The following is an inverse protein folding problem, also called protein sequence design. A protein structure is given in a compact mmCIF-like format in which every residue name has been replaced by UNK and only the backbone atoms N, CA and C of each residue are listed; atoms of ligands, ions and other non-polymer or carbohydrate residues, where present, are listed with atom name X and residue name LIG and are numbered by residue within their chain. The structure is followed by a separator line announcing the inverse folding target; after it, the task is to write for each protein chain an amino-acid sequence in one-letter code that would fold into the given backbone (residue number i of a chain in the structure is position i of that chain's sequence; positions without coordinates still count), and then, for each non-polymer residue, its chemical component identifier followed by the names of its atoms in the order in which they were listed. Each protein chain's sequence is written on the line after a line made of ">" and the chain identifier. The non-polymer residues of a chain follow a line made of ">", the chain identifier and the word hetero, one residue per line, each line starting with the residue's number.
data_IF_412593190178
#
_entry.id   IF_412593190178
#
_cell.length_a   1.000
_cell.length_b   1.000
_cell.length_c   1.000
_cell.angle_alpha   90.00
_cell.angle_beta   90.00
_cell.angle_gamma   90.00
#
_symmetry.space_group_name_H-M   'P 1'
#
loop_
_entity.id
_entity.type
_entity.pdbx_description
1 polymer ?
#
# COMPACT_ATOMS: atom_id res chain seq x y z
N UNK A 1 4.89 -17.80 -19.10
CA UNK A 1 5.69 -16.07 -18.54
C UNK A 1 4.58 -15.60 -17.80
N UNK A 2 4.06 -15.05 -17.05
CA UNK A 2 3.08 -14.25 -16.78
C UNK A 2 3.50 -13.18 -17.03
N UNK A 3 2.53 -12.30 -17.81
CA UNK A 3 2.83 -11.20 -18.05
C UNK A 3 2.80 -10.54 -16.89
N UNK A 4 4.34 -9.69 -16.40
CA UNK A 4 4.71 -8.84 -15.84
C UNK A 4 3.88 -7.73 -15.40
N UNK A 5 3.24 -7.28 -14.29
CA UNK A 5 2.98 -5.56 -14.32
C UNK A 5 3.62 -4.92 -14.15
N UNK A 6 3.07 -4.05 -15.40
CA UNK A 6 4.15 -2.77 -16.12
C UNK A 6 3.42 -1.74 -15.38
N UNK A 7 2.77 -1.59 -13.87
CA UNK A 7 2.45 -0.52 -13.66
C UNK A 7 3.31 0.34 -12.52
N UNK A 8 3.25 1.51 -12.14
CA UNK A 8 4.03 1.83 -11.09
C UNK A 8 2.87 2.35 -10.08
N UNK A 9 2.99 1.93 -8.93
CA UNK A 9 2.43 1.63 -7.75
C UNK A 9 2.96 3.00 -7.31
N UNK A 10 1.53 3.91 -6.59
CA UNK A 10 1.81 5.54 -5.98
C UNK A 10 1.44 5.69 -4.71
N UNK A 11 1.94 5.90 -3.74
CA UNK A 11 0.88 5.91 -2.34
C UNK A 11 0.08 6.94 -2.52
N UNK A 12 0.48 8.17 -2.71
CA UNK A 12 -0.58 9.19 -3.01
C UNK A 12 -1.32 9.10 -4.24
N UNK A 13 -2.95 9.24 -3.46
CA UNK A 13 -4.20 8.97 -4.77
C UNK A 13 -3.65 10.60 -5.86
N UNK A 14 -3.74 10.02 -6.94
CA UNK A 14 -3.79 11.06 -7.94
C UNK A 14 -4.47 12.39 -7.84
N UNK A 15 -5.68 12.10 -7.26
CA UNK A 15 -7.04 12.79 -7.47
C UNK A 15 -6.49 13.94 -6.28
N UNK A 16 -5.78 13.46 -4.98
CA UNK A 16 -5.08 14.26 -3.66
C UNK A 16 -4.48 15.86 -4.75
N UNK A 17 -3.13 15.21 -5.17
CA UNK A 17 -2.20 15.63 -6.29
C UNK A 17 -3.05 17.02 -7.08
N UNK A 18 -4.04 16.50 -7.81
CA UNK A 18 -4.64 17.31 -8.85
C UNK A 18 -5.52 18.18 -7.68
N UNK A 19 -6.38 17.77 -6.80
CA UNK A 19 -7.42 19.12 -6.25
C UNK A 19 -6.24 20.03 -5.42
N UNK A 20 -4.97 19.37 -4.96
CA UNK A 20 -3.74 20.59 -4.66
C UNK A 20 -3.45 21.62 -5.85
N UNK A 21 -3.21 20.64 -7.34
CA UNK A 21 -2.44 21.47 -8.20
C UNK A 21 -3.50 22.50 -8.28
N UNK A 22 -4.78 22.49 -8.60
CA UNK A 22 -5.88 23.65 -9.23
C UNK A 22 -6.39 24.42 -8.13
N UNK A 23 -6.21 24.02 -6.52
CA UNK A 23 -6.85 24.91 -5.55
C UNK A 23 -6.35 26.07 -5.39
N UNK A 24 -7.71 27.06 -5.69
CA UNK A 24 -7.08 28.68 -5.29
C UNK A 24 -6.45 28.74 -4.00
N UNK A 25 -6.72 27.75 -2.81
CA UNK A 25 -6.15 27.64 -1.44
C UNK A 25 -5.16 27.62 -1.42
N UNK A 26 -4.42 26.07 -2.37
CA UNK A 26 -2.95 26.17 -2.40
C UNK A 26 -2.22 27.55 -2.34
N UNK A 27 -0.88 27.03 -1.67
CA UNK A 27 0.11 27.88 -1.66
C UNK A 27 0.77 27.48 -3.50
N UNK A 28 1.24 28.55 -3.82
CA UNK A 28 2.01 28.63 -5.26
C UNK A 28 3.10 27.01 -5.51
N UNK A 29 3.98 27.15 -4.43
CA UNK A 29 4.73 25.87 -3.76
C UNK A 29 4.25 24.34 -4.15
N UNK A 30 2.89 24.40 -2.90
CA UNK A 30 2.19 22.94 -3.68
C UNK A 30 1.70 22.78 -4.78
N UNK A 31 1.00 23.81 -5.27
CA UNK A 31 0.44 23.63 -6.47
C UNK A 31 1.78 22.90 -7.70
N UNK A 32 2.80 23.90 -7.55
CA UNK A 32 3.62 23.32 -8.06
C UNK A 32 4.76 22.15 -8.20
N UNK A 33 4.59 21.51 -6.68
CA UNK A 33 4.81 20.32 -6.89
C UNK A 33 3.98 19.35 -6.87
N UNK A 34 2.88 19.79 -6.34
CA UNK A 34 1.91 18.01 -6.94
C UNK A 34 1.88 18.54 -8.53
N UNK A 35 1.33 19.21 -9.31
CA UNK A 35 1.79 19.17 -10.85
C UNK A 35 3.11 18.20 -11.42
N UNK A 36 4.18 18.79 -10.13
CA UNK A 36 5.31 17.97 -10.82
C UNK A 36 5.57 16.77 -10.64
N UNK A 37 4.51 16.32 -9.34
CA UNK A 37 4.48 14.84 -8.64
C UNK A 37 3.71 13.78 -9.66
N UNK A 38 2.41 14.40 -10.26
CA UNK A 38 1.58 14.23 -11.37
C UNK A 38 2.56 13.63 -12.75
N UNK A 39 3.25 14.47 -13.08
CA UNK A 39 4.16 14.56 -14.58
C UNK A 39 4.79 13.21 -14.02
N UNK A 40 5.68 13.29 -13.26
CA UNK A 40 6.99 12.06 -13.11
C UNK A 40 6.25 10.86 -12.54
N UNK A 41 5.01 11.01 -11.43
CA UNK A 41 4.66 9.94 -12.30
C UNK A 41 3.96 9.19 -13.24
N UNK A 42 3.29 9.64 -14.29
CA UNK A 42 3.24 8.97 -16.00
C UNK A 42 5.00 8.58 -16.35
N UNK A 43 5.73 9.43 -16.10
CA UNK A 43 6.73 9.26 -16.29
C UNK A 43 7.65 8.03 -16.12
N UNK A 44 7.87 8.05 -14.54
CA UNK A 44 8.51 6.60 -14.49
C UNK A 44 7.25 4.82 -14.66
N UNK A 45 5.95 5.31 -14.93
CA UNK A 45 5.31 4.30 -15.42
C UNK A 45 5.64 3.88 -16.75
N UNK A 46 5.52 5.05 -18.35
CA UNK A 46 5.74 4.94 -18.61
C UNK A 46 7.72 4.10 -19.28
N UNK A 47 8.75 4.63 -18.33
CA UNK A 47 10.04 4.04 -18.22
C UNK A 47 9.86 2.43 -17.75
N UNK A 48 8.82 1.85 -16.84
CA UNK A 48 8.84 0.77 -16.09
C UNK A 48 8.26 -0.43 -17.40
N UNK A 49 7.45 -0.11 -18.16
CA UNK A 49 6.63 -0.50 -19.18
C UNK A 49 7.68 -1.13 -20.83
N UNK A 50 9.03 0.27 -20.61
CA UNK A 50 9.94 -0.07 -21.64
C UNK A 50 11.20 -0.74 -21.00
N UNK A 51 11.34 -0.87 -19.53
CA UNK A 51 12.39 -1.98 -18.87
C UNK A 51 12.51 -2.95 -19.05
N UNK A 52 13.63 -3.98 -19.23
CA UNK A 52 14.02 -5.22 -19.46
C UNK A 52 13.75 -6.28 -18.19
N UNK A 53 13.56 -6.87 -17.86
CA UNK A 53 13.83 -7.46 -16.77
C UNK A 53 15.16 -7.46 -15.67
N UNK A 54 15.21 -7.11 -14.50
CA UNK A 54 16.46 -7.11 -13.76
C UNK A 54 16.72 -8.99 -13.58
N UNK A 55 18.24 -9.05 -13.68
CA UNK A 55 18.69 -9.60 -13.17
C UNK A 55 19.02 -9.64 -12.19
N UNK A 56 18.22 -10.53 -11.45
CA UNK A 56 18.49 -10.37 -9.89
C UNK A 56 20.08 -11.15 -9.69
N UNK A 57 20.57 -10.63 -9.22
CA UNK A 57 22.11 -11.00 -8.66
C UNK A 57 21.50 -11.63 -7.23
N UNK A 58 21.87 -12.87 -7.17
CA UNK A 58 21.48 -14.26 -6.69
C UNK A 58 22.42 -13.64 -5.24
N UNK A 59 22.12 -13.13 -3.97
CA UNK A 59 22.41 -12.95 -2.71
C UNK A 59 22.07 -13.74 -2.24
N UNK A 60 22.65 -15.10 -1.67
CA UNK A 60 21.94 -15.71 -0.26
C UNK A 60 21.67 -15.11 0.89
N UNK A 61 21.63 -14.13 1.35
CA UNK A 61 21.49 -13.24 2.41
C UNK A 61 20.81 -11.80 2.18
N UNK A 62 19.56 -11.85 3.06
CA UNK A 62 18.78 -10.75 3.13
C UNK A 62 19.89 -9.50 3.06
N UNK A 63 19.31 -8.86 2.28
CA UNK A 63 20.52 -7.25 2.54
C UNK A 63 19.49 -6.23 2.25
N UNK A 64 19.57 -5.33 3.14
CA UNK A 64 19.04 -3.46 2.48
C UNK A 64 20.22 -2.67 2.18
N UNK A 65 19.68 -2.19 1.14
CA UNK A 65 20.48 -0.81 0.44
C UNK A 65 19.71 -0.13 0.41
N UNK A 66 20.25 1.48 0.98
CA UNK A 66 19.56 2.68 0.98
C UNK A 66 20.41 3.34 0.64
N UNK A 67 20.28 4.17 -0.67
CA UNK A 67 20.71 5.29 -1.73
C UNK A 67 20.21 6.41 -1.57
N UNK A 68 21.29 7.70 -1.51
CA UNK A 68 20.74 9.33 -1.63
C UNK A 68 20.66 9.27 -3.03
N UNK A 69 19.61 10.07 -3.47
CA UNK A 69 19.79 10.63 -4.98
C UNK A 69 19.92 11.76 -4.73
N UNK A 70 20.38 12.61 -3.60
CA UNK A 70 20.74 14.15 -3.82
C UNK A 70 19.60 14.92 -4.46
N UNK A 71 18.67 14.74 -4.43
CA UNK A 71 17.16 15.67 -4.89
C UNK A 71 17.47 15.75 -6.67
N UNK A 72 17.63 14.40 -6.90
CA UNK A 72 18.25 13.90 -8.90
C UNK A 72 17.10 13.12 -9.03
N UNK A 73 17.17 12.95 -9.96
CA UNK A 73 16.09 11.90 -10.71
C UNK A 73 17.20 10.77 -11.22
N UNK A 74 17.90 10.89 -11.27
CA UNK A 74 19.48 9.37 -11.29
C UNK A 74 18.91 8.07 -10.08
N UNK A 75 18.55 7.30 -10.52
CA UNK A 75 18.49 6.48 -9.53
C UNK A 75 19.89 4.57 -10.37
N UNK A 76 19.89 4.43 -8.93
CA UNK A 76 19.72 4.14 -7.30
C UNK A 76 19.98 5.04 -7.16
N UNK A 77 21.31 5.97 -6.92
CA UNK A 77 21.51 7.29 -6.49
C UNK A 77 23.16 6.81 -5.40
N UNK A 78 23.46 7.69 -4.81
CA UNK A 78 24.88 6.89 -3.94
C UNK A 78 24.34 6.11 -3.23
N UNK A 79 24.91 4.96 -2.87
CA UNK A 79 24.89 4.19 -1.63
C UNK A 79 25.40 5.19 -0.22
N UNK A 80 24.30 4.87 0.55
CA UNK A 80 24.36 5.58 2.18
C UNK A 80 24.83 4.43 3.19
N UNK A 81 24.15 3.45 3.32
CA UNK A 81 23.64 2.61 4.28
C UNK A 81 23.41 0.81 3.37
N UNK A 82 24.52 0.03 3.85
CA UNK A 82 23.87 -1.33 3.82
C UNK A 82 24.26 -2.26 4.99
N UNK A 83 23.88 -3.43 4.98
CA UNK A 83 24.22 -4.28 6.34
C UNK A 83 25.70 -4.46 6.45
N UNK A 84 26.37 -4.58 5.19
CA UNK A 84 28.43 -4.56 5.75
C UNK A 84 28.62 -3.28 5.71
N UNK A 85 27.82 -2.39 6.17
CA UNK A 85 28.61 -0.69 6.57
C UNK A 85 29.31 -1.45 8.39
N UNK A 86 30.52 -0.64 8.42
CA UNK A 86 30.57 -0.70 9.37
C UNK A 86 30.27 0.93 10.38
N UNK A 87 29.68 1.63 9.84
CA UNK A 87 28.85 3.12 10.31
C UNK A 87 27.53 2.38 10.30
N UNK A 88 27.11 1.83 11.88
CA UNK A 88 25.87 1.87 12.62
C UNK A 88 24.74 2.71 12.11
N UNK A 89 25.01 3.96 12.19
CA UNK A 89 24.03 4.59 11.67
C UNK A 89 24.53 5.93 10.94
N UNK A 90 23.85 6.28 9.66
CA UNK A 90 24.03 7.93 9.29
C UNK A 90 23.87 8.99 10.05
N UNK A 91 24.09 10.33 9.95
CA UNK A 91 23.27 11.43 10.43
C UNK A 91 22.04 11.72 10.08
N UNK A 92 21.79 11.15 9.05
CA UNK A 92 20.71 11.37 7.99
C UNK A 92 19.61 10.46 8.60
N UNK A 93 18.65 10.72 9.89
CA UNK A 93 17.45 10.15 10.52
C UNK A 93 16.55 9.14 9.37
N UNK A 94 16.70 10.28 8.05
CA UNK A 94 15.47 9.43 7.21
C UNK A 94 16.32 8.08 6.65
N UNK A 95 17.43 8.28 6.25
CA UNK A 95 18.32 6.95 5.65
C UNK A 95 18.17 5.76 6.90
N UNK A 96 18.40 5.99 8.08
CA UNK A 96 18.19 5.32 9.38
C UNK A 96 16.62 4.80 9.47
N UNK A 97 15.89 5.70 9.24
CA UNK A 97 14.65 4.91 9.77
C UNK A 97 14.23 4.03 8.50
N UNK A 98 14.28 4.33 7.17
CA UNK A 98 13.76 3.24 6.06
C UNK A 98 14.63 2.09 6.31
N UNK A 99 16.03 2.14 6.47
CA UNK A 99 16.78 0.80 6.99
C UNK A 99 16.58 0.16 8.19
N UNK A 100 15.61 0.54 8.93
CA UNK A 100 15.06 -0.20 9.84
C UNK A 100 13.99 -0.36 9.73
N UNK A 101 12.92 0.09 9.12
CA UNK A 101 11.64 -0.63 8.42
C UNK A 101 11.45 -1.38 7.54
N UNK A 102 12.24 -1.53 6.77
CA UNK A 102 12.87 -2.50 6.35
C UNK A 102 13.26 -4.37 6.72
N UNK A 103 14.11 -3.58 8.21
CA UNK A 103 14.57 -4.27 9.13
C UNK A 103 13.03 -5.71 9.64
N UNK A 104 12.06 -4.13 10.08
CA UNK A 104 10.81 -4.46 11.20
C UNK A 104 9.72 -5.39 9.77
N UNK A 105 9.39 -4.88 8.57
CA UNK A 105 9.09 -5.74 7.02
C UNK A 105 9.52 -7.22 7.49
N UNK A 106 11.12 -7.22 7.31
CA UNK A 106 11.77 -8.26 6.96
C UNK A 106 11.34 -9.73 7.83
N UNK A 107 11.59 -9.13 9.45
CA UNK A 107 11.52 -9.77 10.40
C UNK A 107 10.03 -10.02 10.43
N UNK A 108 8.70 -9.11 10.34
CA UNK A 108 7.56 -9.93 10.21
C UNK A 108 7.08 -10.88 8.91
N UNK A 109 7.70 -10.93 7.91
CA UNK A 109 7.98 -11.65 6.91
C UNK A 109 8.08 -13.22 7.56
N UNK A 110 8.84 -13.19 8.06
CA UNK A 110 9.90 -14.57 8.53
C UNK A 110 9.01 -15.27 9.20
N UNK A 111 8.77 -14.04 10.62
CA UNK A 111 8.36 -14.46 11.76
C UNK A 111 6.63 -15.03 11.66
N UNK A 112 6.03 -14.26 10.91
CA UNK A 112 4.30 -14.39 11.19
C UNK A 112 4.13 -15.24 9.67
N UNK A 113 4.56 -14.79 8.71
CA UNK A 113 4.14 -15.58 7.26
C UNK A 113 5.52 -16.27 6.79
N UNK A 114 6.27 -16.51 7.61
CA UNK A 114 7.23 -17.63 6.83
C UNK A 114 7.99 -17.95 5.46
N UNK A 115 7.84 -16.04 5.12
CA UNK A 115 8.42 -15.66 4.02
C UNK A 115 9.46 -14.93 3.91
N UNK A 116 10.96 -15.73 3.15
CA UNK A 116 11.94 -14.74 2.81
C UNK A 116 12.26 -13.45 1.97
N UNK A 117 11.86 -12.36 2.65
CA UNK A 117 12.01 -11.30 1.81
C UNK A 117 10.76 -11.16 0.63
N UNK A 118 10.93 -10.05 -0.58
CA UNK A 118 9.84 -9.81 -1.31
C UNK A 118 8.98 -10.98 -2.09
N UNK A 119 10.46 -11.44 -2.77
CA UNK A 119 10.12 -12.61 -3.91
C UNK A 119 10.29 -14.21 -3.39
N UNK A 120 10.16 -14.27 -1.98
CA UNK A 120 10.60 -15.90 -1.02
C UNK A 120 11.74 -16.22 -1.48
N UNK A 121 13.07 -15.81 -2.01
CA UNK A 121 13.86 -16.15 -2.24
C UNK A 121 15.46 -15.06 -2.09
N UNK A 122 14.90 -14.35 -0.68
CA UNK A 122 15.92 -13.53 0.02
C UNK A 122 16.11 -12.00 -0.91
N UNK A 123 15.43 -11.87 -1.61
CA UNK A 123 15.17 -10.44 -2.54
C UNK A 123 15.83 -9.19 -1.86
N UNK A 124 16.75 -8.54 -2.07
CA UNK A 124 17.77 -7.45 -1.72
C UNK A 124 16.96 -6.51 -1.36
N UNK A 125 16.79 -5.72 -0.93
CA UNK A 125 15.29 -4.43 -0.24
C UNK A 125 16.15 -3.18 -0.68
N UNK A 126 15.94 -2.27 -1.78
CA UNK A 126 16.51 -1.22 -2.12
C UNK A 126 15.51 0.00 -1.70
N UNK A 127 16.25 1.01 -0.91
CA UNK A 127 15.29 2.11 -1.11
C UNK A 127 15.71 3.32 -1.34
N UNK A 128 15.95 4.20 -2.47
CA UNK A 128 16.48 5.65 -3.10
C UNK A 128 14.96 7.08 -2.61
N UNK A 129 16.29 7.33 -1.71
CA UNK A 129 15.62 8.61 -0.89
C UNK A 129 16.24 9.95 -1.54
N UNK A 130 15.09 10.78 -1.45
CA UNK A 130 15.41 12.29 -1.28
C UNK A 130 15.72 12.47 -3.22
N UNK A 131 14.44 11.66 -3.83
CA UNK A 131 14.50 11.42 -5.22
C UNK A 131 14.18 12.97 -5.79
N UNK A 132 14.35 13.55 -6.84
CA UNK A 132 13.90 14.77 -7.20
C UNK A 132 13.53 16.13 -6.29
N UNK A 133 13.08 16.79 -6.51
CA UNK A 133 13.05 18.16 -5.76
C UNK A 133 11.21 18.00 -5.07
N UNK A 134 10.74 18.16 -3.85
CA UNK A 134 9.49 18.50 -3.19
C UNK A 134 8.67 18.06 -4.11
N UNK A 135 9.18 16.30 -4.57
CA UNK A 135 8.31 14.97 -4.67
C UNK A 135 7.55 14.91 -3.72
N UNK A 136 5.68 14.81 -3.88
CA UNK A 136 4.78 14.64 -2.82
C UNK A 136 4.71 13.43 -2.75
N UNK A 137 5.41 11.72 -3.14
CA UNK A 137 4.72 10.72 -3.16
C UNK A 137 5.95 9.75 -2.86
N UNK A 138 6.01 8.43 -2.81
CA UNK A 138 6.30 7.61 -2.86
C UNK A 138 6.02 6.74 -3.84
N UNK A 139 7.05 5.42 -4.33
CA UNK A 139 6.75 4.67 -5.53
C UNK A 139 7.54 3.19 -5.32
N UNK A 140 6.80 1.92 -5.53
CA UNK A 140 7.68 0.89 -6.04
C UNK A 140 7.66 0.80 -7.26
N UNK A 141 8.74 0.81 -7.92
CA UNK A 141 8.71 1.09 -9.41
C UNK A 141 9.31 -1.13 -9.70
N UNK A 142 8.91 -1.98 -9.04
CA UNK A 142 9.11 -3.50 -9.78
C UNK A 142 10.73 -3.66 -8.94
N UNK A 143 11.53 -3.29 -8.52
CA UNK A 143 12.67 -2.91 -8.41
C UNK A 143 13.56 -2.78 -6.89
N UNK A 144 13.19 -1.41 -7.07
CA UNK A 144 13.13 -0.28 -5.71
C UNK A 144 12.48 0.54 -4.84
N UNK A 145 11.87 1.01 -3.48
CA UNK A 145 11.48 1.82 -3.13
C UNK A 145 11.98 3.54 -3.75
N UNK A 146 10.96 4.24 -4.24
CA UNK A 146 11.68 5.76 -4.31
C UNK A 146 10.78 6.25 -3.47
N UNK A 147 11.47 7.66 -2.55
CA UNK A 147 11.17 7.88 -1.92
C UNK A 147 11.51 9.72 -1.96
N UNK A 148 10.14 10.63 -2.71
CA UNK A 148 10.32 12.02 -2.45
C UNK A 148 10.07 12.28 -0.48
N UNK A 149 10.57 13.83 -0.65
CA UNK A 149 10.61 14.30 0.72
C UNK A 149 9.72 15.26 1.21
N UNK A 150 8.93 15.31 -0.14
CA UNK A 150 7.28 15.95 -0.24
C UNK A 150 7.52 17.45 0.01
N UNK A 151 6.77 18.13 -0.04
CA UNK A 151 6.95 19.90 -0.44
C UNK A 151 6.90 20.80 0.94
N UNK A 152 6.75 19.94 1.81
CA UNK A 152 7.05 20.53 3.07
C UNK A 152 5.99 21.97 3.24
N UNK A 153 4.70 21.90 2.98
CA UNK A 153 3.73 22.19 2.88
C UNK A 153 2.25 21.53 3.36
N UNK A 154 1.67 20.79 2.45
CA UNK A 154 0.79 19.94 2.78
C UNK A 154 1.63 18.47 3.14
N UNK A 155 3.10 18.19 2.69
CA UNK A 155 3.31 16.50 2.93
C UNK A 155 5.15 16.73 3.89
N UNK A 156 4.60 15.85 4.44
CA UNK A 156 6.17 15.55 5.28
C UNK A 156 6.88 14.61 4.67
N UNK A 157 8.49 14.27 4.57
CA UNK A 157 9.33 13.14 3.85
C UNK A 157 8.12 11.74 4.37
N UNK A 158 7.62 11.06 3.38
CA UNK A 158 7.37 10.00 3.42
C UNK A 158 8.09 8.99 3.52
N UNK A 159 9.78 8.67 3.60
CA UNK A 159 10.49 7.65 4.22
C UNK A 159 10.07 7.72 5.96
N UNK A 160 9.45 8.57 6.37
CA UNK A 160 9.93 8.91 7.72
C UNK A 160 8.41 8.08 8.36
N UNK A 161 7.29 7.64 7.79
CA UNK A 161 6.25 7.01 7.83
C UNK A 161 6.18 5.11 7.90
N UNK A 162 6.56 4.02 8.57
CA UNK A 162 6.64 2.77 9.19
C UNK A 162 5.78 2.55 7.28
N UNK A 163 4.64 2.66 7.69
CA UNK A 163 3.44 2.19 7.00
C UNK A 163 3.11 2.72 5.62
N UNK A 164 3.90 4.05 5.14
CA UNK A 164 4.43 3.93 3.65
C UNK A 164 5.11 3.13 3.49
N UNK A 165 6.19 2.79 3.95
CA UNK A 165 7.68 1.95 3.60
C UNK A 165 6.86 0.66 3.65
N UNK A 166 6.03 0.44 4.32
CA UNK A 166 5.50 -1.59 4.17
C UNK A 166 4.82 -0.92 2.98
N UNK A 167 3.61 -0.85 3.04
CA UNK A 167 2.68 -0.61 2.03
C UNK A 167 3.63 -0.47 0.50
N UNK A 168 4.57 0.15 0.07
CA UNK A 168 5.33 0.27 -1.24
C UNK A 168 6.12 -1.35 -1.44
N UNK A 169 6.52 -1.74 -0.24
CA UNK A 169 7.09 -3.31 0.03
C UNK A 169 5.73 -4.78 -0.15
N UNK A 170 4.78 -4.19 0.19
CA UNK A 170 3.83 -5.08 -0.16
C UNK A 170 3.08 -4.80 -1.76
N UNK A 171 3.26 -4.00 -2.40
CA UNK A 171 3.12 -4.40 -4.03
C UNK A 171 4.00 -5.65 -4.45
N UNK A 172 5.63 -4.86 -4.02
CA UNK A 172 6.52 -6.01 -4.24
C UNK A 172 6.13 -7.48 -3.97
N UNK A 173 5.42 -7.56 -2.84
CA UNK A 173 4.98 -9.18 -2.07
C UNK A 173 4.04 -9.16 -3.09
N UNK A 174 3.14 -8.56 -3.53
CA UNK A 174 2.00 -8.89 -4.56
C UNK A 174 2.32 -8.82 -6.25
N UNK A 175 3.30 -8.45 -6.71
CA UNK A 175 3.94 -8.52 -7.62
C UNK A 175 4.34 -10.22 -7.86
N UNK A 176 4.98 -10.74 -6.65
CA UNK A 176 5.96 -11.86 -6.83
C UNK A 176 4.97 -12.72 -5.98
N UNK A 177 3.85 -12.48 -6.10
CA UNK A 177 2.63 -13.81 -5.56
C UNK A 177 1.32 -14.16 -6.50
N UNK A 178 0.40 -13.41 -6.29
CA UNK A 178 -0.97 -13.42 -7.47
C UNK A 178 -0.45 -12.32 -8.50
N UNK A 179 0.34 -11.53 -8.77
CA UNK A 179 0.39 -10.56 -9.72
C UNK A 179 -0.44 -10.04 -10.34
N UNK A 180 -1.14 -9.52 -9.33
CA UNK A 180 -2.67 -8.51 -9.61
C UNK A 180 -2.52 -7.41 -10.71
N UNK A 181 -3.22 -7.19 -11.73
CA UNK A 181 -2.97 -6.18 -12.41
C UNK A 181 -3.60 -4.93 -11.84
N UNK A 182 -2.67 -4.21 -12.28
CA UNK A 182 -3.12 -2.35 -11.77
C UNK A 182 -4.27 -1.80 -12.50
N UNK A 183 -5.35 -2.26 -12.22
CA UNK A 183 -6.20 -2.19 -13.09
C UNK A 183 -7.93 -2.29 -12.33
N UNK A 184 -8.68 -1.62 -12.28
CA UNK A 184 -9.93 -2.03 -12.20
C UNK A 184 -10.26 -2.44 -10.43
N UNK A 185 -11.08 -3.81 -10.50
CA UNK A 185 -11.19 -4.84 -9.33
C UNK A 185 -9.40 -5.13 -8.48
N UNK A 186 -8.72 -5.69 -9.27
CA UNK A 186 -7.94 -6.59 -9.02
C UNK A 186 -6.39 -5.29 -8.69
N UNK A 187 -6.33 -4.03 -9.33
CA UNK A 187 -5.28 -3.09 -8.74
C UNK A 187 -6.26 -2.51 -7.34
N UNK A 188 -7.34 -2.26 -7.25
CA UNK A 188 -7.72 -2.38 -6.29
C UNK A 188 -7.68 -3.05 -4.65
N UNK A 189 -7.81 -3.93 -5.11
CA UNK A 189 -7.16 -5.68 -4.43
C UNK A 189 -5.68 -5.41 -4.21
N UNK A 190 -5.05 -5.01 -4.98
CA UNK A 190 -3.57 -4.71 -4.46
C UNK A 190 -2.99 -3.68 -3.63
N UNK A 191 -3.73 -2.41 -4.10
CA UNK A 191 -3.82 -1.47 -3.20
C UNK A 191 -4.43 -1.32 -1.59
N UNK A 192 -5.52 -2.69 -1.46
CA UNK A 192 -5.99 -2.82 0.03
C UNK A 192 -5.34 -3.82 0.31
N UNK A 193 -4.63 -4.74 -0.15
CA UNK A 193 -3.35 -5.72 0.29
C UNK A 193 -2.56 -4.80 0.80
N UNK A 194 -1.48 -3.94 0.37
CA UNK A 194 -0.85 -3.36 1.13
C UNK A 194 -1.27 -1.79 1.54
N UNK A 195 -2.51 -1.48 2.36
CA UNK A 195 -3.07 -0.88 3.23
C UNK A 195 -3.50 -1.69 4.43
N UNK A 196 -3.50 -2.92 4.26
CA UNK A 196 -4.07 -4.04 5.29
C UNK A 196 -2.26 -4.22 5.76
N UNK A 197 -1.71 -5.01 5.27
CA UNK A 197 0.02 -5.22 5.96
C UNK A 197 0.76 -3.75 6.64
N UNK A 198 0.08 -2.75 6.11
CA UNK A 198 0.44 -1.35 6.44
C UNK A 198 0.16 -1.21 7.67
N UNK A 199 -1.11 -1.65 8.04
CA UNK A 199 -1.68 -1.40 9.36
C UNK A 199 -1.20 -2.80 10.04
N UNK A 200 -1.61 -3.91 9.44
CA UNK A 200 -1.15 -5.10 10.27
C UNK A 200 0.37 -4.69 10.70
N UNK A 201 1.48 -4.30 9.93
CA UNK A 201 2.68 -4.99 10.40
C UNK A 201 3.31 -3.83 11.61
N UNK A 202 1.72 -2.35 11.27
CA UNK A 202 2.82 -1.26 12.04
C UNK A 202 2.09 -1.75 13.83
N UNK A 203 0.75 -2.35 13.83
CA UNK A 203 -0.19 -2.80 14.83
C UNK A 203 0.79 -4.32 15.79
N UNK A 204 1.57 -5.35 14.78
CA UNK A 204 2.46 -6.07 14.83
C UNK A 204 4.01 -5.18 16.00
N UNK A 205 3.93 -4.67 15.25
CA UNK A 205 5.86 -3.51 15.84
C UNK A 205 4.87 -2.92 17.02
N UNK A 206 4.14 -2.12 17.15
CA UNK A 206 3.59 -1.48 18.65
C UNK A 206 3.11 -2.41 19.43
N UNK A 207 2.77 -3.80 19.56
CA UNK A 207 2.14 -4.43 20.24
C UNK A 207 0.79 -4.29 19.95
N UNK A 208 -0.04 -3.55 19.82
CA UNK A 208 -1.30 -3.44 19.84
C UNK A 208 -2.64 -4.14 19.14
N UNK A 209 -3.68 -4.80 19.83
CA UNK A 209 -4.45 -5.39 19.58
C UNK A 209 -5.81 -4.51 18.74
N UNK A 210 -6.21 -5.06 18.14
CA UNK A 210 -7.23 -4.81 16.90
C UNK A 210 -8.20 -3.52 17.43
N UNK A 211 -8.46 -3.48 18.56
CA UNK A 211 -9.75 -2.73 19.59
C UNK A 211 -8.36 -1.19 19.49
N UNK A 212 -6.88 -1.92 19.84
CA UNK A 212 -6.68 -0.58 20.21
C UNK A 212 -6.10 0.73 19.00
N UNK A 213 -5.81 -0.45 17.94
CA UNK A 213 -5.63 0.33 16.55
C UNK A 213 -6.23 1.57 15.90
N UNK A 214 -5.63 2.10 15.08
CA UNK A 214 -6.73 3.25 14.73
C UNK A 214 -7.33 3.06 13.18
N UNK A 215 -6.32 2.13 12.74
CA UNK A 215 -6.96 1.61 11.20
C UNK A 215 -6.51 2.91 10.30
N UNK A 216 -5.49 3.85 10.25
CA UNK A 216 -5.50 5.03 9.27
C UNK A 216 -3.99 4.60 8.67
N UNK A 217 -3.78 4.58 7.53
CA UNK A 217 -2.70 4.88 6.81
C UNK A 217 -2.22 6.45 6.40
N UNK A 218 -1.39 6.88 6.16
CA UNK A 218 -0.37 7.90 6.08
C UNK A 218 -0.82 8.69 6.57
N UNK A 219 -0.62 8.73 8.18
CA UNK A 219 -0.93 9.78 9.24
C UNK A 219 0.44 10.68 9.08
N UNK A 220 1.40 9.76 9.24
CA UNK A 220 2.83 10.56 9.44
C UNK A 220 3.18 11.46 8.07
N UNK A 221 2.12 11.39 6.99
CA UNK A 221 2.74 12.30 5.31
C UNK A 221 2.58 13.35 5.77
N UNK A 222 1.32 13.75 6.81
CA UNK A 222 1.26 15.40 6.75
C UNK A 222 2.09 16.19 7.49
N UNK A 223 1.97 17.47 7.27
CA UNK A 223 2.81 18.75 7.51
C UNK A 223 1.36 19.75 8.05
N UNK A 224 1.52 19.04 9.28
CA UNK A 224 0.59 19.87 10.01
C UNK A 224 1.18 21.20 10.48
N UNK A 225 0.10 22.39 10.48
CA UNK A 225 0.71 23.96 11.45
C UNK A 225 0.04 23.29 12.43
N UNK A 226 1.18 23.82 13.08
CA UNK A 226 0.94 23.36 15.00
C UNK A 226 -0.21 24.20 15.57
N UNK A 227 -1.37 23.08 16.34
CA UNK A 227 -2.51 23.28 16.56
C UNK A 227 -3.99 23.69 15.56
N UNK A 228 -3.33 22.66 14.51
CA UNK A 228 -4.54 22.62 13.57
C UNK A 228 -4.79 21.24 14.01
N UNK A 229 -5.48 20.74 14.61
CA UNK A 229 -6.62 19.73 14.17
C UNK A 229 -7.63 19.17 12.93
N UNK A 230 -7.13 18.18 11.86
CA UNK A 230 -7.63 18.31 10.95
C UNK A 230 -9.28 17.87 11.20
N UNK A 231 -10.17 18.44 10.28
CA UNK A 231 -11.38 18.69 10.36
C UNK A 231 -12.58 17.59 9.67
N UNK A 232 -11.52 16.06 9.79
CA UNK A 232 -12.65 14.90 9.29
C UNK A 232 -12.78 13.98 11.09
N UNK A 233 -13.92 13.68 11.00
CA UNK A 233 -14.39 12.22 11.63
C UNK A 233 -13.94 12.31 13.09
N UNK A 234 -14.23 13.17 13.69
CA UNK A 234 -14.40 13.19 15.27
C UNK A 234 -12.67 13.12 16.31
N UNK A 235 -11.96 14.45 16.07
CA UNK A 235 -11.24 14.68 16.49
C UNK A 235 -9.91 13.83 16.72
N UNK A 236 -9.54 13.16 15.88
CA UNK A 236 -8.41 12.67 15.30
C UNK A 236 -7.38 13.04 14.83
N UNK A 237 -6.49 12.32 14.13
CA UNK A 237 -5.50 12.50 13.26
C UNK A 237 -5.84 12.70 12.25
N UNK A 238 -5.65 13.17 10.91
CA UNK A 238 -5.96 12.99 9.57
C UNK A 238 -4.80 12.22 8.97
N UNK A 239 -5.37 10.65 8.39
CA UNK A 239 -4.55 10.23 7.10
C UNK A 239 -5.10 10.08 5.55
N UNK A 240 -4.34 9.21 5.31
CA UNK A 240 -4.60 9.17 3.45
C UNK A 240 -6.17 8.64 3.48
N UNK A 241 -6.31 7.48 4.24
CA UNK A 241 -7.20 5.95 4.26
C UNK A 241 -7.69 5.85 5.25
N UNK A 242 -8.63 5.18 5.73
CA UNK A 242 -8.91 4.83 6.53
C UNK A 242 -9.85 3.03 6.50
N UNK A 243 -9.07 1.68 6.89
CA UNK A 243 -9.57 0.81 6.86
C UNK A 243 -10.86 0.58 7.72
N UNK A 244 -10.88 0.88 8.52
CA UNK A 244 -12.38 1.42 9.61
C UNK A 244 -13.44 2.21 9.33
N UNK A 245 -13.19 2.93 8.76
CA UNK A 245 -14.33 4.15 7.96
C UNK A 245 -13.94 4.41 6.30
N UNK A 246 -13.64 4.15 5.48
CA UNK A 246 -13.60 4.33 4.34
C UNK A 246 -14.20 6.14 4.02
N UNK A 247 -13.56 6.93 3.19
CA UNK A 247 -14.33 8.07 3.13
C UNK A 247 -14.43 8.81 4.05
N UNK A 248 -13.53 8.50 4.94
CA UNK A 248 -13.84 9.79 6.24
C UNK A 248 -12.19 10.66 6.65
N UNK A 249 -11.10 9.56 5.98
CA UNK A 249 -9.75 10.22 6.80
C UNK A 249 -9.47 11.26 6.53
N UNK A 250 -10.03 11.87 5.49
CA UNK A 250 -9.77 13.81 5.82
C UNK A 250 -10.82 13.88 4.91
N UNK A 251 -11.21 15.61 4.96
CA UNK A 251 -11.81 16.89 4.55
C UNK A 251 -11.50 17.74 4.63
N UNK A 252 -10.35 18.22 3.40
CA UNK A 252 -9.75 19.54 3.90
C UNK A 252 -9.98 20.59 2.29
N UNK A 253 -10.31 21.84 2.62
CA UNK A 253 -10.29 22.75 1.26
C UNK A 253 -9.04 22.91 0.05
N UNK A 254 -7.89 21.81 0.53
CA UNK A 254 -6.72 21.76 -0.53
C UNK A 254 -6.82 20.81 -0.88
N UNK A 255 -6.75 19.86 -0.07
CA UNK A 255 -6.70 18.07 -0.46
C UNK A 255 -8.11 17.39 -0.97
N UNK A 256 -9.16 18.34 -1.00
CA UNK A 256 -10.60 17.95 -1.04
C UNK A 256 -11.21 16.53 0.01
N UNK A 257 -12.55 15.89 -0.62
CA UNK A 257 -12.66 14.78 0.50
C UNK A 257 -11.69 13.45 -0.33
N UNK A 258 -12.29 12.61 1.00
CA UNK A 258 -11.41 11.56 0.66
C UNK A 258 -13.14 10.53 0.48
N UNK A 259 -12.78 10.15 -0.91
CA UNK A 259 -13.63 9.44 -1.70
C UNK A 259 -13.65 7.94 -1.82
N UNK A 260 -13.21 7.44 -1.21
CA UNK A 260 -12.78 5.85 -0.71
C UNK A 260 -14.37 5.44 -0.58
N UNK A 261 -15.10 4.47 -0.91
CA UNK A 261 -16.51 3.72 -1.15
C UNK A 261 -15.82 2.80 0.01
N UNK A 262 -17.06 2.12 1.11
CA UNK A 262 -17.36 1.60 1.89
C UNK A 262 -18.26 0.12 1.25
N UNK A 263 -18.63 0.03 0.28
CA UNK A 263 -19.90 -0.94 0.26
C UNK A 263 -19.76 -0.77 -1.16
N UNK A 264 -19.78 -2.10 -1.65
CA UNK A 264 -20.00 -2.14 -3.05
C UNK A 264 -21.20 -1.37 -3.60
N UNK A 265 -21.55 -1.02 -3.35
CA UNK A 265 -23.30 0.12 -3.91
C UNK A 265 -22.73 1.59 -4.06
N UNK A 266 -21.43 1.76 -3.84
CA UNK A 266 -20.84 3.08 -3.74
C UNK A 266 -19.69 2.81 -4.61
N UNK A 267 -19.45 1.69 -5.63
CA UNK A 267 -18.16 1.36 -6.43
C UNK A 267 -17.66 2.70 -7.29
N UNK A 268 -16.77 2.94 -7.45
CA UNK A 268 -16.32 4.18 -8.63
C UNK A 268 -16.09 3.55 -9.55
N UNK A 269 -16.87 3.80 -10.93
CA UNK A 269 -17.02 3.54 -12.03
C UNK A 269 -16.20 4.83 -13.13
N UNK A 270 -14.91 4.48 -13.32
CA UNK A 270 -13.87 5.50 -13.89
C UNK A 270 -12.73 5.08 -14.49
N UNK A 271 -12.51 5.80 -15.71
CA UNK A 271 -11.56 5.26 -16.63
C UNK A 271 -10.12 5.98 -15.65
N UNK A 272 -10.01 7.06 -14.99
CA UNK A 272 -9.32 7.86 -14.47
C UNK A 272 -8.64 6.51 -13.01
N UNK A 273 -7.09 6.94 -12.89
CA UNK A 273 -6.28 6.07 -11.42
C UNK A 273 -6.44 5.15 -11.31
N UNK A 274 -6.81 4.68 -13.11
CA UNK A 274 -6.35 2.85 -13.85
C UNK A 274 -8.09 2.12 -13.17
N UNK A 275 -8.79 2.97 -13.40
CA UNK A 275 -10.02 2.11 -12.92
C UNK A 275 -10.42 2.32 -11.75
N UNK A 276 -10.35 3.24 -11.06
CA UNK A 276 -10.19 3.82 -9.43
C UNK A 276 -9.51 3.30 -8.48
N UNK A 277 -8.44 2.08 -8.70
CA UNK A 277 -7.80 1.69 -7.90
C UNK A 277 -7.99 2.37 -6.61
N UNK A 278 -7.37 3.18 -6.37
CA UNK A 278 -6.90 4.00 -5.00
C UNK A 278 -8.24 4.17 -4.19
N UNK A 279 -9.55 4.29 -4.95
CA UNK A 279 -10.65 4.50 -4.50
C UNK A 279 -11.52 3.25 -3.91
N UNK A 280 -11.45 2.31 -4.93
CA UNK A 280 -12.13 0.73 -4.70
C UNK A 280 -11.65 0.17 -3.54
N UNK A 281 -10.26 0.50 -3.18
CA UNK A 281 -9.58 -0.45 -2.25
C UNK A 281 -10.06 -0.15 -0.64
N UNK A 282 -11.04 0.74 -0.91
CA UNK A 282 -11.84 0.98 0.69
C UNK A 282 -12.57 0.11 0.94
N UNK A 283 -13.28 -0.88 -0.20
CA UNK A 283 -14.03 -2.05 0.21
C UNK A 283 -13.50 -3.27 0.65
N UNK A 284 -12.36 -3.63 -0.49
CA UNK A 284 -11.73 -4.78 0.53
C UNK A 284 -10.86 -4.54 1.76
N UNK A 285 -10.31 -3.25 2.07
CA UNK A 285 -10.03 -2.33 3.20
C UNK A 285 -10.71 -2.41 4.55
N UNK A 286 -12.07 -2.70 4.27
CA UNK A 286 -13.19 -2.18 5.36
C UNK A 286 -13.81 -3.93 4.97
N UNK A 287 -14.17 -4.23 4.57
CA UNK A 287 -13.92 -6.35 4.70
C UNK A 287 -12.75 -6.83 5.54
N UNK A 288 -11.59 -6.29 5.16
CA UNK A 288 -10.61 -7.20 6.56
C UNK A 288 -10.78 -6.48 7.59
N UNK A 289 -10.90 -5.11 7.58
CA UNK A 289 -11.12 -4.43 9.10
C UNK A 289 -12.27 -5.09 10.11
N UNK A 290 -13.35 -5.53 9.39
CA UNK A 290 -14.44 -5.98 9.90
C UNK A 290 -13.80 -7.67 10.11
N UNK A 291 -13.54 -8.04 9.50
CA UNK A 291 -12.99 -9.58 9.54
C UNK A 291 -12.05 -9.42 10.80
N UNK A 292 -11.05 -8.51 10.64
CA UNK A 292 -9.98 -9.17 11.70
C UNK A 292 -10.79 -8.12 13.10
N UNK A 293 -11.97 -7.26 13.47
CA UNK A 293 -12.22 -7.15 14.45
C UNK A 293 -13.24 -8.07 15.14
N UNK A 294 -13.68 -8.62 14.55
CA UNK A 294 -14.44 -9.90 14.98
C UNK A 294 -13.77 -10.95 15.13
N UNK A 295 -12.87 -11.53 14.56
CA UNK A 295 -11.63 -12.45 15.17
C UNK A 295 -11.08 -12.19 16.19
N UNK A 296 -11.21 -10.82 16.72
CA UNK A 296 -10.96 -10.37 18.08
C UNK A 296 -9.29 -10.33 17.98
N UNK A 297 -8.81 -10.02 19.41
CA UNK A 297 -7.22 -10.54 19.55
C UNK A 297 -6.26 -9.22 18.45
N UNK A 298 -5.35 -10.17 17.73
CA UNK A 298 -4.16 -9.58 17.30
C UNK A 298 -4.99 -9.78 15.97
N UNK A 299 -4.51 -8.15 15.04
CA UNK A 299 -4.94 -9.09 13.29
C UNK A 299 -4.41 -9.61 12.37
N UNK A 300 -2.31 -10.20 13.19
CA UNK A 300 -1.78 -10.50 12.16
C UNK A 300 -1.80 -12.45 12.68
N UNK A 301 -2.72 -12.81 14.30
CA UNK A 301 -2.92 -14.07 14.07
C UNK A 301 -3.73 -14.90 13.31
N UNK A 302 -4.91 -14.46 12.99
CA UNK A 302 -5.92 -15.21 11.74
C UNK A 302 -5.91 -14.26 10.58
N UNK A 303 -6.43 -12.67 10.64
CA UNK A 303 -6.81 -12.24 9.63
C UNK A 303 -5.96 -11.98 8.18
N UNK A 304 -4.90 -11.58 8.86
CA UNK A 304 -3.49 -11.12 7.98
C UNK A 304 -3.26 -12.42 7.27
N UNK A 305 -3.30 -13.86 7.56
CA UNK A 305 -2.88 -15.06 7.57
C UNK A 305 -3.88 -15.44 6.54
N UNK A 306 -4.71 -15.44 6.41
CA UNK A 306 -6.10 -15.22 5.81
C UNK A 306 -5.99 -14.76 4.18
N UNK A 307 -6.02 -13.55 4.31
CA UNK A 307 -5.34 -12.37 3.43
C UNK A 307 -4.08 -12.77 2.56
N UNK A 308 -3.36 -13.32 3.65
CA UNK A 308 -1.85 -13.76 3.09
C UNK A 308 -2.03 -14.89 2.20
N UNK A 309 -2.63 -15.97 2.45
CA UNK A 309 -2.47 -17.10 1.98
C UNK A 309 -3.24 -17.15 0.92
N UNK A 310 -4.73 -16.16 0.80
CA UNK A 310 -5.03 -15.76 -0.24
C UNK A 310 -4.26 -15.47 -1.70
N UNK A 311 -3.23 -14.91 -1.28
CA UNK A 311 -2.09 -14.04 -2.63
C UNK A 311 -1.24 -14.75 -3.07
N UNK A 312 -1.14 -16.61 -2.29
CA UNK A 312 -0.71 -17.38 -2.65
C UNK A 312 -1.37 -18.93 -3.26
N UNK A 313 -2.58 -18.30 -3.57
CA UNK A 313 -3.50 -19.75 -4.14
C UNK A 313 -3.90 -19.48 -5.58
N UNK A 314 -3.48 -20.24 -6.09
CA UNK A 314 -3.85 -20.19 -7.67
C UNK A 314 -4.96 -19.74 -8.17
N UNK A 315 -6.06 -19.42 -7.46
CA UNK A 315 -7.15 -19.31 -7.87
C UNK A 315 -7.47 -17.55 -7.82
N UNK A 316 -6.40 -17.00 -6.99
CA UNK A 316 -6.28 -15.44 -7.61
C UNK A 316 -5.48 -15.21 -8.34
N UNK A 317 -6.39 -15.23 -9.83
CA UNK A 317 -5.26 -14.93 -11.13
C UNK A 317 -4.88 -13.35 -10.80
N UNK A 318 -4.24 -12.73 -11.91
CA UNK A 318 -4.03 -11.66 -11.93
C UNK A 318 -5.02 -10.81 -12.41
N UNK A 319 -6.38 -11.14 -12.97
CA UNK A 319 -7.25 -10.43 -12.95
C UNK A 319 -8.56 -10.53 -11.98
N UNK A 320 -8.24 -10.74 -10.51
CA UNK A 320 -9.31 -11.24 -9.68
C UNK A 320 -10.12 -10.30 -9.35
N UNK A 321 -11.44 -10.44 -9.32
CA UNK A 321 -12.33 -9.52 -8.62
C UNK A 321 -12.75 -9.61 -7.52
N UNK A 322 -13.51 -8.57 -6.40
CA UNK A 322 -13.59 -8.82 -5.38
C UNK A 322 -14.56 -9.91 -4.92
N UNK A 323 -15.46 -10.52 -5.50
CA UNK A 323 -16.08 -11.35 -5.11
C UNK A 323 -15.30 -13.46 -5.41
N UNK A 324 -14.16 -13.40 -6.42
CA UNK A 324 -13.08 -13.97 -6.83
C UNK A 324 -12.54 -14.46 -5.50
N UNK A 325 -11.68 -13.20 -4.94
CA UNK A 325 -10.68 -13.22 -3.72
C UNK A 325 -11.65 -13.25 -2.28
N UNK A 326 -12.97 -13.08 -2.30
CA UNK A 326 -13.93 -13.06 -1.16
C UNK A 326 -13.76 -14.68 -0.96
N UNK A 327 -14.41 -15.21 -1.90
CA UNK A 327 -14.54 -16.37 -1.84
C UNK A 327 -13.33 -17.45 -1.33
N UNK A 328 -12.02 -16.82 -2.08
CA UNK A 328 -11.24 -17.71 -1.77
C UNK A 328 -10.70 -17.54 -0.32
N UNK A 329 -10.71 -16.23 0.23
CA UNK A 329 -10.51 -16.24 1.89
C UNK A 329 -11.02 -16.87 2.61
N UNK A 330 -12.67 -17.08 2.09
CA UNK A 330 -13.64 -18.26 2.80
C UNK A 330 -12.81 -19.15 2.75
N UNK A 331 -12.90 -19.55 1.66
CA UNK A 331 -12.62 -21.37 2.02
C UNK A 331 -10.93 -21.37 2.70
N UNK A 332 -10.03 -20.22 2.78
CA UNK A 332 -8.88 -20.74 3.37
C UNK A 332 -9.21 -20.31 4.80
N UNK A 333 -10.14 -19.41 5.07
CA UNK A 333 -10.73 -19.55 6.59
C UNK A 333 -11.22 -20.64 7.41
N UNK A 334 -12.04 -21.45 6.62
CA UNK A 334 -12.42 -22.45 6.90
C UNK A 334 -11.32 -23.51 7.03
N UNK A 335 -10.82 -24.04 6.00
CA UNK A 335 -9.65 -25.01 5.88
C UNK A 335 -8.49 -24.58 7.28
N UNK A 336 -8.26 -23.55 7.18
CA UNK A 336 -6.73 -23.28 8.76
C UNK A 336 -7.54 -23.21 10.18
N UNK A 337 -9.23 -22.80 9.95
CA UNK A 337 -9.42 -22.54 11.43
C UNK A 337 -10.93 -22.71 11.44
N UNK A 338 -11.33 -23.71 10.93
CA UNK A 338 -12.51 -24.29 10.98
C UNK A 338 -13.67 -23.30 10.35
N UNK A 339 -15.02 -24.10 10.27
CA UNK A 339 -16.15 -23.56 9.60
C UNK A 339 -16.72 -22.21 10.49
N UNK A 340 -16.52 -21.97 11.45
CA UNK A 340 -16.88 -20.63 11.66
C UNK A 340 -15.98 -19.05 11.67
N UNK A 341 -14.64 -19.72 11.11
CA UNK A 341 -13.63 -19.02 10.83
C UNK A 341 -14.62 -18.72 9.55
N UNK A 342 -14.53 -19.26 8.31
CA UNK A 342 -14.67 -19.30 7.34
C UNK A 342 -16.16 -18.19 7.51
N UNK A 343 -17.23 -18.43 8.33
CA UNK A 343 -18.33 -17.82 8.44
C UNK A 343 -18.12 -16.65 8.93
N UNK A 344 -16.99 -15.85 9.95
CA UNK A 344 -16.70 -14.76 10.04
C UNK A 344 -16.00 -14.00 9.19
N UNK A 345 -15.20 -14.44 7.73
CA UNK A 345 -14.57 -13.89 6.81
C UNK A 345 -16.12 -13.61 5.63
N UNK A 346 -16.93 -14.37 5.74
CA UNK A 346 -18.06 -14.02 4.94
C UNK A 346 -19.03 -13.07 5.24
N UNK A 347 -19.42 -12.78 6.51
CA UNK A 347 -19.70 -11.69 6.89
C UNK A 347 -19.20 -10.79 6.90
N UNK A 348 -18.19 -10.96 6.89
CA UNK A 348 -17.22 -9.29 6.42
C UNK A 348 -17.55 -9.16 5.18
N UNK A 349 -17.36 -9.84 3.90
CA UNK A 349 -17.39 -9.14 2.92
C UNK A 349 -18.69 -9.32 2.54
N UNK A 350 -19.98 -9.86 2.62
CA UNK A 350 -21.23 -9.49 2.48
C UNK A 350 -21.82 -8.10 3.42
N UNK A 351 -21.44 -7.59 4.34
CA UNK A 351 -21.19 -6.23 5.49
C UNK A 351 -20.86 -5.36 4.01
N UNK A 352 -19.91 -5.46 3.80
CA UNK A 352 -19.57 -4.66 2.61
C UNK A 352 -19.85 -4.60 1.02
N UNK A 353 -21.40 -5.61 0.80
CA UNK A 353 -21.88 -5.74 -0.28
C UNK A 353 -21.02 -6.82 -1.56
N UNK A 354 -20.29 -7.63 -0.74
CA UNK A 354 -19.35 -8.42 -2.23
C UNK A 354 -20.20 -9.76 -1.87
N UNK A 355 -20.57 -10.53 -2.76
CA UNK A 355 -21.36 -11.61 -2.63
C UNK A 355 -20.01 -12.37 -2.46
N UNK A 356 -20.41 -14.23 -1.80
CA UNK A 356 -19.30 -14.80 -1.58
C UNK A 356 -20.26 -16.22 -2.26
N UNK A 357 -20.02 -17.00 -3.11
CA UNK A 357 -20.61 -17.76 -3.76
C UNK A 357 -19.43 -18.95 -4.44
N UNK A 358 -19.87 -20.02 -4.70
CA UNK A 358 -19.18 -21.05 -5.24
C UNK A 358 -18.81 -20.98 -6.36
N UNK A 359 -17.67 -20.67 -6.61
CA UNK A 359 -16.71 -20.53 -7.31
C UNK A 359 -16.92 -21.77 -8.84
N UNK A 360 -17.91 -21.56 -9.67
CA UNK A 360 -18.21 -22.63 -10.71
C UNK A 360 -17.42 -22.46 -11.58
N UNK A 361 -16.27 -23.01 -12.79
CA UNK A 361 -15.38 -22.70 -13.45
C UNK A 361 -16.53 -21.85 -14.20
N UNK A 362 -16.69 -20.58 -14.57
CA UNK A 362 -17.44 -20.36 -16.10
C UNK A 362 -16.27 -18.84 -16.65
N UNK A 363 -15.71 -19.28 -17.15
CA UNK A 363 -14.95 -18.52 -18.15
C UNK A 363 -16.04 -17.46 -18.54
N UNK A 364 -16.44 -16.26 -18.24
CA UNK A 364 -16.72 -15.22 -18.47
C UNK A 364 -16.47 -13.64 -17.72
N UNK A 365 -16.00 -12.90 -18.43
CA UNK A 365 -15.36 -11.85 -17.86
C UNK A 365 -16.85 -10.83 -16.98
N UNK A 366 -16.49 -10.69 -15.97
CA UNK A 366 -17.48 -9.67 -15.39
C UNK A 366 -16.74 -8.38 -15.39
N UNK A 367 -17.18 -7.92 -16.17
CA UNK A 367 -17.09 -6.44 -16.91
C UNK A 367 -18.27 -5.49 -15.74
N UNK A 368 -18.06 -5.58 -14.38
CA UNK A 368 -18.85 -4.64 -13.73
C UNK A 368 -18.12 -3.82 -14.12
N UNK A 369 -18.44 -3.02 -14.45
CA UNK A 369 -18.16 -1.63 -15.30
C UNK A 369 -17.66 -1.08 -16.39
#
# INVERSE_FOLDING_TARGET
>A
MSARNNHTYTFIQPQILQHISTSPNASSKARRAATRTLTLANEIHQTRVSSSPYISLTSHAQAREIYDCRNKRGLPGLLVRTESSSAPTTQDDTVNHVYNSFGIFLHFLSSVLGRQSIDNDNLRLIGCLHYDKNLDNAFWNGQEIIFGDGDGVYFAGFPKSLDVVVHELMHGVTDHTAGLLYEGQSGALSESISDVFACVIEQWWRGQGVEEADWVVGRGVFVWPKGKKGAGAGAGEMGLRSLKAPGTAYDDPVLGRDGQPSHMKELVCTEEDNGGVHWNSGIPSHAFYLCAVEFGGRSWEKAAIVWYRALLDPRVEPNCSFQRFASVTVDIAEAMFGGEAGEVVKRAWVAVGVEVGMVLWTVKGDTGC
#
